data_IF_258822023997
#
_entry.id   IF_258822023997
#
_cell.length_a   1.000
_cell.length_b   1.000
_cell.length_c   1.000
_cell.angle_alpha   90.00
_cell.angle_beta   90.00
_cell.angle_gamma   90.00
#
_symmetry.space_group_name_H-M   'P 1'
#
loop_
_entity.id
_entity.type
_entity.pdbx_description
1 polymer ?
#
# COMPACT_ATOMS: atom_id res chain seq x y z
N UNK A 1 -21.07 57.24 23.36
CA UNK A 1 -20.95 57.88 22.52
C UNK A 1 -21.64 56.42 21.61
N UNK A 2 -22.85 56.52 20.56
CA UNK A 2 -23.56 55.56 19.86
C UNK A 2 -22.94 55.79 18.40
N UNK A 3 -21.80 54.93 17.84
CA UNK A 3 -21.86 55.11 16.30
C UNK A 3 -23.12 54.23 15.48
N UNK A 4 -23.58 54.59 14.89
CA UNK A 4 -24.94 53.53 13.95
C UNK A 4 -23.86 53.49 12.35
N UNK A 5 -23.55 52.75 12.16
CA UNK A 5 -22.85 51.71 10.49
C UNK A 5 -24.18 51.49 9.95
N UNK A 6 -24.66 52.47 9.15
CA UNK A 6 -25.30 51.78 8.12
C UNK A 6 -24.96 50.87 7.14
N UNK A 7 -24.81 49.76 6.88
CA UNK A 7 -24.26 49.09 5.43
C UNK A 7 -25.58 49.07 4.35
N UNK A 8 -25.20 49.21 3.24
CA UNK A 8 -25.51 49.39 2.22
C UNK A 8 -25.63 48.29 1.69
N UNK A 9 -27.05 47.75 1.06
CA UNK A 9 -26.89 46.52 0.43
C UNK A 9 -26.81 46.56 -0.90
N UNK A 10 -25.62 45.97 -1.68
CA UNK A 10 -26.23 45.84 -3.22
C UNK A 10 -26.59 44.80 -3.37
N UNK A 11 -27.62 44.56 -4.25
CA UNK A 11 -28.09 42.97 -4.50
C UNK A 11 -27.35 43.26 -6.02
N UNK A 12 -27.00 42.18 -6.64
CA UNK A 12 -26.12 42.13 -7.74
C UNK A 12 -27.22 40.85 -8.23
N UNK A 13 -27.86 40.82 -9.39
CA UNK A 13 -28.50 39.93 -10.01
C UNK A 13 -28.00 39.26 -11.14
N UNK A 14 -26.76 38.03 -11.24
CA UNK A 14 -26.70 37.19 -11.83
C UNK A 14 -27.24 36.68 -13.09
N UNK A 15 -27.01 36.91 -13.67
CA UNK A 15 -27.91 36.18 -15.20
C UNK A 15 -26.98 34.85 -15.16
N UNK A 16 -28.13 33.41 -15.02
CA UNK A 16 -27.85 32.21 -15.23
C UNK A 16 -27.84 32.03 -16.26
N UNK A 17 -27.00 31.78 -17.06
CA UNK A 17 -26.95 31.17 -18.50
C UNK A 17 -26.60 29.39 -18.40
N UNK A 18 -27.28 29.01 -18.55
CA UNK A 18 -27.94 27.68 -19.00
C UNK A 18 -27.47 27.38 -19.69
N UNK A 19 -26.15 26.61 -19.72
CA UNK A 19 -25.09 26.23 -21.03
C UNK A 19 -25.92 23.98 -21.14
N UNK A 20 -26.84 23.86 -21.37
CA UNK A 20 -27.17 22.70 -22.09
C UNK A 20 -26.08 21.85 -22.57
N UNK A 21 -25.22 21.33 -21.94
CA UNK A 21 -24.00 20.24 -22.28
C UNK A 21 -25.07 19.02 -23.11
N UNK A 22 -24.68 18.85 -23.99
CA UNK A 22 -25.75 17.46 -24.28
C UNK A 22 -24.54 16.64 -23.92
N UNK A 23 -24.65 15.21 -22.70
CA UNK A 23 -23.92 14.86 -22.56
C UNK A 23 -24.09 13.30 -23.52
N UNK A 24 -22.89 13.01 -23.59
CA UNK A 24 -22.51 11.70 -24.85
C UNK A 24 -23.09 10.80 -24.66
N UNK A 25 -23.99 9.85 -25.63
CA UNK A 25 -24.41 8.77 -25.13
C UNK A 25 -23.59 8.25 -24.21
N UNK A 26 -23.92 7.27 -22.95
CA UNK A 26 -23.39 6.40 -22.70
C UNK A 26 -22.90 5.10 -23.13
N UNK A 27 -22.28 5.00 -23.76
CA UNK A 27 -21.62 3.65 -24.13
C UNK A 27 -21.77 2.69 -23.15
N UNK A 28 -21.98 1.27 -23.09
CA UNK A 28 -22.33 0.09 -22.05
C UNK A 28 -20.52 -0.48 -22.14
N UNK A 29 -19.52 0.80 -21.92
CA UNK A 29 -18.33 0.11 -21.55
C UNK A 29 -17.92 0.06 -19.89
N UNK A 30 -17.92 -0.85 -19.20
CA UNK A 30 -17.77 -0.45 -17.87
C UNK A 30 -16.47 -0.29 -17.57
N UNK A 31 -16.65 1.08 -16.74
CA UNK A 31 -15.56 1.73 -16.14
C UNK A 31 -14.53 1.31 -16.78
N UNK A 32 -13.64 1.44 -17.59
CA UNK A 32 -12.06 0.81 -17.31
C UNK A 32 -11.05 1.60 -16.33
N UNK A 33 -11.92 1.69 -15.06
CA UNK A 33 -10.59 2.23 -13.86
C UNK A 33 -9.42 1.28 -14.11
N UNK A 34 -8.88 1.78 -14.96
CA UNK A 34 -7.49 1.77 -15.65
C UNK A 34 -6.23 2.19 -14.98
N UNK A 35 -6.12 2.23 -14.03
CA UNK A 35 -4.50 2.58 -13.26
C UNK A 35 -3.71 2.08 -14.57
N UNK A 36 -3.42 3.43 -15.95
CA UNK A 36 -2.91 3.30 -16.83
C UNK A 36 -1.36 2.85 -17.20
N UNK A 37 -1.50 1.35 -16.00
CA UNK A 37 0.10 0.66 -15.49
C UNK A 37 -0.22 -0.93 -16.39
N UNK A 38 0.58 -1.62 -17.41
CA UNK A 38 0.41 -2.31 -17.59
C UNK A 38 1.46 -2.43 -18.39
N UNK A 39 2.42 -3.90 -18.08
CA UNK A 39 1.76 -5.26 -17.39
C UNK A 39 2.14 -4.69 -15.55
N UNK A 40 0.86 -4.80 -14.46
CA UNK A 40 1.42 -5.27 -13.28
C UNK A 40 2.09 -6.53 -13.43
N UNK A 41 3.08 -6.39 -12.22
CA UNK A 41 3.70 -7.82 -11.63
C UNK A 41 3.68 -8.01 -10.09
N UNK A 42 3.52 -8.93 -9.64
CA UNK A 42 3.84 -9.68 -8.29
C UNK A 42 5.08 -9.56 -7.97
N UNK A 43 5.61 -8.82 -7.07
CA UNK A 43 6.67 -8.48 -6.07
C UNK A 43 6.06 -9.25 -5.03
N UNK A 44 7.20 -10.28 -4.69
CA UNK A 44 7.21 -11.13 -3.74
C UNK A 44 8.30 -10.84 -2.78
N UNK A 45 8.74 -10.67 -1.40
CA UNK A 45 9.24 -11.03 -0.59
C UNK A 45 9.41 -11.63 0.81
N UNK A 46 10.82 -11.86 0.96
CA UNK A 46 10.56 -12.74 2.30
C UNK A 46 11.56 -12.33 3.49
N UNK A 47 11.12 -12.55 4.35
CA UNK A 47 12.21 -11.57 5.29
C UNK A 47 11.66 -11.63 7.23
N UNK A 48 11.95 -11.48 7.54
CA UNK A 48 11.69 -11.44 9.04
C UNK A 48 10.57 -9.90 9.80
N UNK A 49 9.80 -9.39 10.18
CA UNK A 49 8.75 -8.64 10.69
C UNK A 49 9.65 -7.34 11.89
N UNK A 50 10.33 -6.47 11.58
CA UNK A 50 10.80 -5.43 12.31
C UNK A 50 10.28 -4.29 12.98
N UNK A 51 8.97 -4.37 12.26
CA UNK A 51 7.92 -3.13 12.89
C UNK A 51 6.63 -3.21 12.61
N UNK A 52 5.57 -2.58 13.08
CA UNK A 52 4.53 -2.64 12.91
C UNK A 52 4.17 -1.11 11.93
N UNK A 53 3.41 -1.19 11.03
CA UNK A 53 2.00 -1.75 10.74
C UNK A 53 3.20 -2.99 10.32
N UNK A 54 3.95 -3.18 9.08
CA UNK A 54 4.29 -3.67 8.36
C UNK A 54 5.96 -3.39 8.03
N UNK A 55 7.08 -3.45 8.24
CA UNK A 55 8.53 -2.96 8.39
C UNK A 55 8.89 -4.77 8.28
N UNK A 56 9.60 -4.46 7.06
CA UNK A 56 10.46 -5.63 6.99
C UNK A 56 11.57 -6.36 6.33
N UNK A 57 12.43 -6.64 7.29
CA UNK A 57 13.88 -7.39 6.81
C UNK A 57 14.25 -8.17 5.44
N UNK A 58 14.14 -7.81 4.42
CA UNK A 58 14.14 -8.81 3.37
C UNK A 58 15.40 -9.21 3.25
N UNK A 59 15.22 -10.74 3.70
CA UNK A 59 16.38 -11.65 3.05
C UNK A 59 16.52 -12.45 1.56
N UNK A 60 15.32 -12.57 1.38
CA UNK A 60 15.16 -12.54 0.10
C UNK A 60 13.78 -12.56 -1.06
N UNK A 61 13.60 -12.66 -2.33
CA UNK A 61 12.73 -12.23 -3.24
C UNK A 61 12.90 -12.87 -4.17
N UNK A 62 11.39 -12.28 -4.97
CA UNK A 62 11.60 -13.21 -6.48
C UNK A 62 12.28 -12.10 -7.68
N UNK A 63 12.29 -12.55 -8.72
CA UNK A 63 13.35 -11.36 -9.39
C UNK A 63 13.02 -9.92 -9.97
N UNK A 64 11.28 -9.62 -9.25
CA UNK A 64 10.94 -8.67 -9.43
C UNK A 64 11.24 -7.49 -7.78
N UNK A 65 11.50 -8.52 -6.70
CA UNK A 65 11.76 -7.86 -5.51
C UNK A 65 13.22 -7.40 -5.26
N UNK A 66 14.14 -7.87 -6.14
CA UNK A 66 15.59 -7.70 -6.26
C UNK A 66 16.24 -6.81 -5.65
N UNK A 67 15.18 -5.66 -5.90
CA UNK A 67 15.76 -4.05 -5.29
C UNK A 67 15.59 -4.14 -4.10
N UNK A 68 14.80 -4.74 -3.38
CA UNK A 68 14.45 -4.84 -2.14
C UNK A 68 15.62 -5.25 -1.14
N UNK A 69 15.86 -6.45 -1.63
CA UNK A 69 16.95 -7.73 -1.27
C UNK A 69 18.20 -6.88 -0.03
N UNK A 70 18.86 -5.54 -0.86
CA UNK A 70 20.37 -6.02 -0.07
C UNK A 70 19.74 -4.58 1.19
N UNK A 71 19.97 -4.88 1.87
CA UNK A 71 20.38 -3.99 2.93
C UNK A 71 20.05 -4.43 4.24
N UNK A 72 21.09 -2.99 4.51
CA UNK A 72 21.23 -3.01 6.24
C UNK A 72 19.62 -2.47 7.07
N UNK A 73 19.03 -1.62 6.01
CA UNK A 73 17.42 -1.05 6.13
C UNK A 73 16.33 -1.83 5.65
N UNK A 74 14.95 -1.81 6.53
CA UNK A 74 14.00 -2.90 6.36
C UNK A 74 13.48 -2.11 5.74
N UNK A 75 12.26 -2.49 4.76
CA UNK A 75 11.15 -2.06 3.83
C UNK A 75 9.84 -1.96 4.35
N UNK A 76 9.51 -0.30 4.41
CA UNK A 76 8.40 -0.21 4.93
C UNK A 76 7.17 -0.80 4.09
N UNK A 77 6.22 -1.46 4.27
CA UNK A 77 5.33 -1.78 3.12
C UNK A 77 3.80 -1.36 3.69
N UNK A 78 2.83 -0.44 2.92
CA UNK A 78 1.77 -0.16 3.00
C UNK A 78 0.72 -1.56 2.99
N UNK A 79 -0.16 -1.48 4.48
CA UNK A 79 -1.10 -2.76 4.50
C UNK A 79 -2.39 -1.43 4.37
N UNK A 80 -3.64 -2.33 3.52
CA UNK A 80 -4.99 -1.77 3.38
C UNK A 80 -5.83 -2.58 4.38
N UNK A 81 -6.70 -2.57 3.82
CA UNK A 81 -8.06 -2.87 4.20
C UNK A 81 -8.84 -4.93 3.69
N UNK A 82 -7.73 -4.36 1.85
CA UNK A 82 -7.53 -5.84 1.14
C UNK A 82 -6.71 -6.24 1.38
N UNK A 83 -6.07 -6.21 2.05
CA UNK A 83 -4.52 -6.81 2.51
C UNK A 83 -4.55 -8.02 2.98
N UNK A 84 -4.92 -9.07 2.67
CA UNK A 84 -5.38 -10.92 3.35
C UNK A 84 -4.27 -10.71 4.23
N UNK A 85 -4.23 -11.05 5.01
CA UNK A 85 -3.06 -11.32 6.17
C UNK A 85 -3.54 -12.76 7.23
N UNK A 86 -2.13 -13.94 6.48
CA UNK A 86 -2.75 -15.65 7.63
C UNK A 86 -1.45 -15.56 8.55
N UNK A 87 -1.36 -16.08 9.68
CA UNK A 87 -0.63 -15.97 10.70
C UNK A 87 -1.73 -17.23 12.07
N UNK A 88 -0.99 -18.31 11.81
CA UNK A 88 -1.27 -19.56 12.55
C UNK A 88 -2.82 -19.19 12.64
N UNK A 89 -3.85 -18.82 11.79
CA UNK A 89 -5.46 -19.21 12.13
C UNK A 89 -6.38 -17.37 12.19
N UNK A 90 -4.94 -16.37 12.31
CA UNK A 90 -4.78 -15.14 12.25
C UNK A 90 -5.68 -14.53 11.47
N UNK A 91 -6.04 -13.18 10.80
CA UNK A 91 -6.58 -12.95 9.90
C UNK A 91 -6.13 -11.31 9.54
N UNK A 92 -6.02 -10.61 11.10
CA UNK A 92 -5.54 -9.23 10.89
C UNK A 92 -4.16 -8.96 10.92
N UNK A 93 -3.59 -8.26 10.72
CA UNK A 93 -2.05 -7.49 10.74
C UNK A 93 -1.84 -6.74 11.87
N UNK A 94 -3.09 -6.50 13.06
CA UNK A 94 -2.37 -6.68 14.36
C UNK A 94 -2.01 -7.64 14.95
N UNK A 95 -2.49 -8.87 14.39
CA UNK A 95 -1.72 -9.58 14.99
C UNK A 95 -0.46 -10.51 15.08
N UNK A 96 0.17 -9.41 14.13
CA UNK A 96 1.84 -10.17 13.96
C UNK A 96 2.88 -9.50 14.85
N UNK A 97 3.37 -10.50 15.01
CA UNK A 97 4.56 -10.18 16.15
C UNK A 97 6.06 -9.83 15.34
N UNK A 98 7.10 -8.74 16.29
CA UNK A 98 8.47 -8.76 15.43
C UNK A 98 8.49 -9.85 15.80
N UNK A 99 9.40 -10.03 15.12
CA UNK A 99 10.59 -11.56 14.58
C UNK A 99 9.71 -12.63 14.02
N UNK A 100 8.16 -12.38 13.42
CA UNK A 100 7.65 -13.68 12.67
C UNK A 100 8.42 -13.53 11.22
N UNK A 101 8.64 -14.56 10.39
CA UNK A 101 9.15 -15.46 9.31
C UNK A 101 7.74 -14.28 8.27
N UNK A 102 8.17 -13.88 7.57
CA UNK A 102 7.04 -13.12 6.69
C UNK A 102 7.25 -13.37 5.22
N UNK A 103 6.48 -13.80 4.44
CA UNK A 103 5.70 -13.60 2.99
C UNK A 103 5.36 -12.46 2.45
N UNK A 104 5.38 -11.50 1.84
CA UNK A 104 4.68 -10.71 1.40
C UNK A 104 4.26 -10.26 0.08
N UNK A 105 3.35 -10.28 -0.63
CA UNK A 105 3.18 -10.09 -2.24
C UNK A 105 2.37 -9.00 -2.10
N UNK A 106 2.95 -7.84 -2.94
CA UNK A 106 2.81 -6.95 -3.68
C UNK A 106 2.43 -6.50 -5.00
N UNK A 107 1.46 -6.17 -5.99
CA UNK A 107 1.70 -5.72 -7.41
C UNK A 107 2.10 -4.67 -7.79
N UNK A 108 2.89 -4.43 -8.63
CA UNK A 108 3.66 -3.19 -8.85
C UNK A 108 3.71 -2.95 -10.37
N UNK A 109 3.14 -2.13 -10.72
CA UNK A 109 3.88 -1.91 -12.56
C UNK A 109 5.22 -1.64 -12.51
N UNK A 110 5.39 -3.04 -13.95
CA UNK A 110 6.46 -3.27 -14.33
C UNK A 110 7.62 -2.09 -14.76
N UNK A 111 6.95 -1.10 -15.21
CA UNK A 111 7.69 0.28 -15.20
C UNK A 111 8.07 0.72 -13.98
N UNK A 112 7.70 0.60 -13.15
CA UNK A 112 8.18 1.22 -11.73
C UNK A 112 9.33 1.05 -11.31
N UNK A 113 9.39 -0.56 -12.06
CA UNK A 113 10.57 -1.57 -11.43
C UNK A 113 11.72 -1.43 -11.84
N UNK A 114 11.97 -0.64 -12.92
CA UNK A 114 13.36 0.08 -13.85
C UNK A 114 14.05 0.59 -13.46
N UNK A 115 15.40 0.21 -13.57
CA UNK A 115 16.66 0.87 -13.07
C UNK A 115 16.91 0.34 -11.67
N UNK A 116 16.22 -0.60 -10.90
CA UNK A 116 16.45 -1.19 -9.96
C UNK A 116 15.71 0.32 -8.84
N UNK A 117 14.68 0.76 -9.40
CA UNK A 117 13.86 1.57 -8.19
C UNK A 117 13.07 0.32 -7.08
N UNK A 118 12.93 1.52 -6.16
CA UNK A 118 12.01 0.63 -5.40
C UNK A 118 10.91 1.34 -5.23
N UNK A 119 9.41 1.65 -5.39
CA UNK A 119 8.63 2.02 -5.73
C UNK A 119 7.89 1.64 -3.98
N UNK A 120 7.13 2.74 -3.54
CA UNK A 120 6.45 2.08 -2.34
C UNK A 120 5.08 0.85 -2.69
N UNK A 121 5.28 -0.04 -2.20
CA UNK A 121 4.54 -1.43 -1.59
C UNK A 121 3.56 -1.30 -1.18
N UNK A 122 2.19 -1.91 -1.43
CA UNK A 122 1.35 -1.98 -1.10
C UNK A 122 0.75 -2.98 -0.76
N UNK A 123 0.53 -4.12 0.19
CA UNK A 123 0.53 -5.46 0.09
C UNK A 123 -0.43 -6.09 -0.31
N UNK A 124 -0.75 -6.56 -1.00
CA UNK A 124 -1.85 -7.53 -1.16
C UNK A 124 -1.90 -9.15 -0.73
N UNK A 125 -1.34 -9.41 0.14
CA UNK A 125 -0.89 -10.63 0.87
C UNK A 125 0.13 -10.87 1.58
N UNK A 126 -0.23 -11.04 3.06
CA UNK A 126 0.71 -11.01 4.02
C UNK A 126 0.78 -12.66 5.06
N UNK A 127 1.90 -14.07 4.28
CA UNK A 127 1.70 -14.84 5.52
C UNK A 127 3.08 -14.56 6.40
N UNK A 128 2.53 -15.04 7.69
CA UNK A 128 3.61 -14.44 8.92
C UNK A 128 3.54 -16.44 9.74
N UNK A 129 4.93 -16.42 9.60
CA UNK A 129 5.13 -17.84 10.37
C UNK A 129 5.89 -17.67 11.53
N UNK A 130 5.66 -17.66 12.97
CA UNK A 130 6.46 -17.45 14.02
C UNK A 130 7.93 -17.48 14.09
N UNK A 131 8.34 -17.16 14.73
CA UNK A 131 10.25 -17.17 14.81
C UNK A 131 10.53 -18.67 15.32
N UNK A 132 11.20 -19.42 14.13
CA UNK A 132 12.09 -20.45 15.08
C UNK A 132 12.32 -20.64 16.30
N UNK A 133 12.16 -21.03 16.92
CA UNK A 133 12.47 -21.14 18.61
C UNK A 133 14.10 -21.15 18.12
N UNK A 134 15.00 -20.76 19.13
CA UNK A 134 16.66 -20.91 19.08
C UNK A 134 16.66 -22.57 19.75
N UNK A 135 17.07 -23.35 18.51
CA UNK A 135 17.46 -24.76 18.98
C UNK A 135 18.68 -24.31 20.29
N UNK A 136 18.02 -24.84 21.74
CA UNK A 136 18.72 -25.15 22.70
C UNK A 136 20.11 -25.52 21.90
N UNK A 137 21.36 -25.12 22.03
CA UNK A 137 22.76 -25.33 22.07
C UNK A 137 23.22 -26.65 23.50
N UNK A 138 22.60 -27.52 23.05
CA UNK A 138 22.89 -28.82 24.07
C UNK A 138 24.02 -28.72 24.07
N UNK A 139 24.45 -27.86 25.27
CA UNK A 139 25.92 -28.01 26.02
C UNK A 139 26.41 -29.52 26.05
N UNK A 140 27.10 -29.85 24.84
CA UNK A 140 27.83 -31.18 25.22
C UNK A 140 29.21 -31.12 25.99
N UNK A 141 29.19 -31.54 27.45
CA UNK A 141 29.86 -31.42 28.27
C UNK A 141 30.81 -32.76 28.37
#
# INVERSE_FOLDING_TARGET
MKVKLLVASLAVAGLAVSSAVAAPPEGKGKPKTGDGCKPKVTVVLKGTLTGAPLSVDVTSSNRWGRAYVPGTASTAITVTEDTKVRRQGQKKVTELVVGDRVLVQARVCKADLKDSATPALTASRVVAHPAKPAKDQEDDD
#
